data_IF_687736814260
#
_entry.id   IF_687736814260
#
_cell.length_a   1.000
_cell.length_b   1.000
_cell.length_c   1.000
_cell.angle_alpha   90.00
_cell.angle_beta   90.00
_cell.angle_gamma   90.00
#
_symmetry.space_group_name_H-M   'P 1'
#
loop_
_entity.id
_entity.type
_entity.pdbx_description
1 polymer ?
#
# COMPACT_ATOMS: atom_id res chain seq x y z
N UNK A 1 16.05 -2.07 24.40
CA UNK A 1 15.75 -2.34 23.00
C UNK A 1 15.16 -3.65 22.49
N UNK A 2 15.86 -4.56 22.69
CA UNK A 2 14.66 -6.08 22.86
C UNK A 2 13.17 -6.06 23.21
N UNK A 3 13.54 -5.22 24.55
CA UNK A 3 12.02 -5.72 25.06
C UNK A 3 11.30 -4.23 24.87
N UNK A 4 11.92 -3.21 24.52
CA UNK A 4 10.89 -2.51 23.84
C UNK A 4 10.60 -2.54 22.03
N UNK A 5 11.09 -3.50 21.54
CA UNK A 5 10.83 -4.21 20.23
C UNK A 5 9.58 -5.34 20.67
N UNK A 6 10.16 -6.00 21.63
CA UNK A 6 8.61 -7.05 21.80
C UNK A 6 7.24 -6.56 21.93
N UNK A 7 7.49 -5.18 23.27
CA UNK A 7 6.51 -4.76 23.74
C UNK A 7 5.65 -3.80 22.43
N UNK A 8 6.17 -3.45 21.79
CA UNK A 8 6.10 -2.81 20.60
C UNK A 8 5.22 -3.90 19.55
N UNK A 9 6.05 -4.72 19.44
CA UNK A 9 5.37 -5.73 18.68
C UNK A 9 3.96 -6.64 18.87
N UNK A 10 3.77 -6.81 20.71
CA UNK A 10 2.76 -7.34 21.23
C UNK A 10 1.37 -6.04 20.88
N UNK A 11 1.82 -4.78 21.28
CA UNK A 11 0.67 -3.71 21.12
C UNK A 11 0.80 -3.06 19.45
N UNK A 12 1.26 -3.73 19.02
CA UNK A 12 1.09 -3.52 17.29
C UNK A 12 0.14 -4.59 17.16
N UNK A 13 0.19 -5.92 17.08
CA UNK A 13 -0.70 -7.30 16.98
C UNK A 13 -2.10 -7.50 17.60
N UNK A 14 -1.63 -6.59 19.00
CA UNK A 14 -3.68 -6.27 19.72
C UNK A 14 -3.96 -5.60 18.97
N UNK A 15 -3.45 -4.49 18.59
CA UNK A 15 -4.10 -3.38 17.62
C UNK A 15 -4.79 -3.66 16.73
N UNK A 16 -4.14 -4.96 15.53
CA UNK A 16 -4.99 -5.32 14.69
C UNK A 16 -6.13 -6.63 14.86
N UNK A 17 -5.79 -7.42 15.99
CA UNK A 17 -6.66 -8.25 16.55
C UNK A 17 -7.72 -7.55 16.92
N UNK A 18 -7.71 -6.48 17.82
CA UNK A 18 -9.07 -5.70 18.25
C UNK A 18 -9.78 -4.95 17.19
N UNK A 19 -8.83 -4.29 16.19
CA UNK A 19 -9.48 -3.40 15.33
C UNK A 19 -10.46 -4.09 14.34
N UNK A 20 -10.00 -5.66 13.58
CA UNK A 20 -10.67 -6.43 13.00
C UNK A 20 -11.91 -7.42 13.95
N UNK A 21 -11.76 -7.27 15.39
CA UNK A 21 -12.43 -8.87 15.85
C UNK A 21 -11.95 -9.84 16.08
N UNK A 22 -10.70 -9.91 15.56
CA UNK A 22 -9.96 -11.41 15.26
C UNK A 22 -8.75 -12.05 15.88
N UNK A 23 -8.56 -12.85 16.17
CA UNK A 23 -7.79 -13.31 17.19
C UNK A 23 -6.72 -14.53 17.08
N UNK A 24 -5.26 -14.44 16.52
CA UNK A 24 -4.60 -15.53 16.44
C UNK A 24 -4.60 -16.57 17.76
N UNK A 25 -4.56 -17.88 17.24
CA UNK A 25 -4.36 -18.65 18.36
C UNK A 25 -2.86 -19.03 18.81
N UNK A 26 -2.16 -18.76 17.90
CA UNK A 26 -0.71 -19.11 18.12
C UNK A 26 0.31 -18.10 18.11
N UNK A 27 1.40 -18.05 18.77
CA UNK A 27 2.40 -17.05 18.57
C UNK A 27 3.16 -16.53 17.65
N UNK A 28 3.47 -15.30 17.21
CA UNK A 28 3.57 -14.46 16.10
C UNK A 28 5.38 -14.87 15.59
N UNK A 29 5.99 -15.08 14.68
CA UNK A 29 7.34 -15.04 14.46
C UNK A 29 7.37 -14.03 13.57
N UNK A 30 8.43 -12.86 14.00
CA UNK A 30 9.14 -11.94 13.52
C UNK A 30 10.27 -12.03 13.14
N UNK A 31 10.77 -12.44 11.74
CA UNK A 31 12.20 -12.43 11.32
C UNK A 31 12.73 -11.09 10.73
N UNK A 32 14.14 -10.61 10.81
CA UNK A 32 14.94 -10.06 10.24
C UNK A 32 15.83 -10.35 9.76
N UNK A 33 15.54 -10.76 8.14
CA UNK A 33 16.96 -11.41 7.33
C UNK A 33 17.76 -10.04 7.33
N UNK A 34 18.80 -10.16 6.82
CA UNK A 34 20.19 -9.48 6.82
C UNK A 34 19.90 -9.64 4.66
N UNK A 35 19.90 -8.46 4.35
CA UNK A 35 19.49 -8.16 3.11
C UNK A 35 21.04 -8.62 1.98
N UNK A 36 21.52 -9.24 2.61
CA UNK A 36 23.16 -9.61 2.16
C UNK A 36 23.09 -11.37 1.79
N UNK A 37 22.05 -11.96 2.14
CA UNK A 37 21.79 -13.47 1.77
C UNK A 37 21.00 -13.87 0.78
N UNK A 38 20.61 -13.02 -0.11
CA UNK A 38 19.80 -13.76 -1.61
C UNK A 38 20.78 -13.37 -2.75
N UNK A 39 21.95 -13.51 -3.38
CA UNK A 39 22.55 -13.27 -4.21
C UNK A 39 21.73 -13.26 -5.57
N UNK A 40 20.51 -14.24 -5.15
CA UNK A 40 19.73 -14.69 -6.99
C UNK A 40 18.21 -14.05 -6.82
N UNK A 41 17.86 -12.99 -5.72
CA UNK A 41 16.48 -12.46 -5.76
C UNK A 41 17.17 -11.39 -6.84
N UNK A 42 15.95 -11.25 -8.38
CA UNK A 42 15.93 -10.43 -9.03
C UNK A 42 14.85 -9.67 -8.62
N UNK A 43 14.05 -9.99 -7.80
CA UNK A 43 12.91 -8.93 -7.08
C UNK A 43 13.32 -7.81 -6.12
N UNK A 44 13.48 -6.60 -6.17
CA UNK A 44 13.78 -5.81 -5.25
C UNK A 44 13.03 -6.58 -3.62
N UNK A 45 14.14 -6.16 -2.84
CA UNK A 45 13.35 -6.85 -1.26
C UNK A 45 12.02 -5.85 -0.97
N UNK A 46 10.96 -6.95 -1.05
CA UNK A 46 9.45 -6.64 -0.61
C UNK A 46 9.87 -6.64 1.33
N UNK A 47 9.68 -5.12 1.64
CA UNK A 47 10.06 -4.69 2.78
C UNK A 47 10.07 -5.90 3.92
N UNK A 48 8.75 -6.30 4.31
CA UNK A 48 7.64 -6.57 5.19
C UNK A 48 7.18 -8.08 4.48
N UNK A 49 6.80 -9.28 4.68
CA UNK A 49 5.92 -10.03 3.69
C UNK A 49 5.62 -10.92 5.04
N UNK A 50 4.35 -11.04 5.58
CA UNK A 50 3.44 -12.09 5.90
C UNK A 50 2.84 -13.38 5.46
N UNK A 51 3.34 -14.45 5.89
CA UNK A 51 2.96 -15.87 5.70
C UNK A 51 2.38 -16.71 6.40
N UNK A 52 1.34 -17.70 5.94
CA UNK A 52 0.41 -18.19 6.45
C UNK A 52 0.54 -19.09 7.61
N UNK A 53 2.00 -19.50 8.49
CA UNK A 53 2.07 -19.71 9.30
C UNK A 53 2.60 -18.70 10.79
N UNK A 54 1.70 -17.83 10.80
CA UNK A 54 1.97 -16.87 12.03
C UNK A 54 3.30 -16.07 11.65
N UNK A 55 3.90 -16.05 10.22
CA UNK A 55 5.43 -15.70 10.25
C UNK A 55 5.42 -14.56 9.72
N UNK A 56 6.05 -13.26 10.31
CA UNK A 56 6.37 -12.19 9.45
C UNK A 56 8.24 -12.29 8.96
N UNK A 57 8.36 -12.25 7.86
CA UNK A 57 9.68 -11.67 7.48
C UNK A 57 9.78 -10.37 7.13
N UNK A 58 10.55 -10.10 7.51
CA UNK A 58 11.41 -8.58 7.08
C UNK A 58 12.90 -8.64 6.11
N UNK A 59 13.10 -8.21 4.66
CA UNK A 59 14.14 -8.58 3.92
C UNK A 59 14.75 -7.11 3.87
N UNK A 60 14.58 -6.01 4.39
CA UNK A 60 14.72 -4.80 4.17
C UNK A 60 16.36 -5.01 5.22
N UNK A 61 16.49 -5.99 5.98
CA UNK A 61 17.98 -5.94 6.72
C UNK A 61 18.03 -5.38 7.69
N UNK A 62 17.00 -4.50 8.34
CA UNK A 62 17.60 -3.70 9.38
C UNK A 62 16.76 -3.41 10.59
N UNK A 63 17.40 -4.65 11.42
CA UNK A 63 16.61 -4.28 12.73
C UNK A 63 16.18 -3.03 13.97
N UNK A 64 15.65 -2.54 13.51
CA UNK A 64 15.58 -0.81 14.44
C UNK A 64 16.01 -0.86 15.35
N UNK A 65 16.99 0.01 15.80
CA UNK A 65 17.94 0.18 17.09
C UNK A 65 17.71 1.65 17.80
N UNK A 66 17.12 1.95 17.47
CA UNK A 66 16.66 3.21 18.02
C UNK A 66 15.37 3.11 18.67
N UNK A 67 14.84 3.74 19.98
CA UNK A 67 13.26 3.82 19.90
C UNK A 67 11.82 4.74 18.95
N UNK A 68 13.16 5.67 18.56
CA UNK A 68 12.17 6.22 17.01
C UNK A 68 12.25 5.35 16.24
N UNK A 69 12.97 4.84 15.49
CA UNK A 69 13.09 3.23 14.47
C UNK A 69 11.80 2.51 14.88
N UNK A 70 11.84 2.08 16.21
CA UNK A 70 11.02 0.72 16.76
C UNK A 70 9.43 1.71 16.64
N UNK A 71 8.88 2.79 17.05
CA UNK A 71 8.19 3.57 16.74
C UNK A 71 7.82 3.65 15.50
N UNK A 72 8.62 4.33 14.70
CA UNK A 72 8.33 4.20 12.76
C UNK A 72 7.81 3.14 12.53
N UNK A 73 8.56 1.86 13.33
CA UNK A 73 8.31 0.48 12.64
C UNK A 73 7.20 -0.10 13.35
N UNK A 74 6.70 0.20 14.32
CA UNK A 74 5.03 -0.29 14.77
C UNK A 74 4.19 -0.25 13.66
N UNK A 75 4.21 0.44 12.85
CA UNK A 75 2.85 1.20 11.87
C UNK A 75 3.18 -0.28 10.91
N UNK A 76 4.45 -0.70 10.61
CA UNK A 76 4.39 -1.33 9.90
C UNK A 76 4.16 -2.83 10.37
N UNK A 77 4.87 -2.85 11.55
CA UNK A 77 3.97 -4.10 12.32
C UNK A 77 2.74 -4.56 12.37
N UNK A 78 1.66 -3.14 12.39
CA UNK A 78 0.31 -3.45 12.52
C UNK A 78 -0.18 -4.15 10.80
N UNK A 79 0.79 -3.36 10.04
CA UNK A 79 0.67 -3.61 9.16
C UNK A 79 0.53 -5.21 8.48
N UNK A 80 1.85 -5.99 8.64
CA UNK A 80 2.35 -7.34 8.85
C UNK A 80 1.50 -8.06 9.45
N UNK A 81 1.03 -7.76 10.62
CA UNK A 81 0.26 -8.26 11.47
C UNK A 81 -1.26 -8.38 10.78
N UNK A 82 -1.79 -7.56 10.58
CA UNK A 82 -2.96 -7.01 9.90
C UNK A 82 -3.23 -8.39 8.95
N UNK A 83 -2.44 -8.58 7.96
CA UNK A 83 -2.36 -9.56 7.05
C UNK A 83 -2.69 -10.85 7.28
N UNK A 84 -1.83 -11.22 9.00
CA UNK A 84 -1.92 -12.38 9.83
C UNK A 84 -3.31 -12.75 9.84
N UNK A 85 -3.73 -11.46 11.02
CA UNK A 85 -5.30 -11.39 11.63
C UNK A 85 -6.43 -12.10 10.08
N UNK A 86 -6.22 -11.30 8.70
CA UNK A 86 -6.89 -11.84 7.60
C UNK A 86 -6.69 -13.11 7.00
N UNK A 87 -5.39 -13.92 7.68
CA UNK A 87 -5.58 -14.90 7.16
C UNK A 87 -6.53 -16.10 7.52
N UNK A 88 -6.85 -15.81 8.54
CA UNK A 88 -7.88 -16.11 10.24
C UNK A 88 -8.66 -17.00 9.24
N UNK A 89 -9.85 -15.74 8.05
CA UNK A 89 -11.06 -15.89 7.33
C UNK A 89 -10.20 -16.64 6.28
N UNK A 90 -9.42 -16.14 5.65
CA UNK A 90 -9.19 -16.90 3.93
C UNK A 90 -7.98 -17.30 3.56
N UNK A 91 -7.33 -18.30 2.94
CA UNK A 91 -6.06 -18.48 2.54
C UNK A 91 -5.83 -18.17 1.47
N UNK A 92 -6.67 -17.29 0.85
CA UNK A 92 -5.90 -16.59 -0.37
C UNK A 92 -7.25 -15.60 -0.71
N UNK A 93 -6.89 -14.14 -0.06
CA UNK A 93 -7.77 -13.19 -0.18
C UNK A 93 -6.95 -12.91 -1.72
N UNK A 94 -7.95 -11.39 -1.95
CA UNK A 94 -7.66 -10.38 -3.28
C UNK A 94 -6.43 -9.58 -2.69
N UNK A 95 -5.43 -9.72 -3.72
CA UNK A 95 -3.80 -8.43 -2.99
C UNK A 95 -4.57 -6.99 -2.76
N UNK A 96 -5.58 -6.61 -3.18
CA UNK A 96 -5.86 -5.06 -2.85
C UNK A 96 -6.90 -5.03 -1.54
N UNK A 97 -7.69 -6.22 -1.27
CA UNK A 97 -8.00 -6.55 -0.07
C UNK A 97 -6.98 -6.55 1.13
N UNK A 98 -6.06 -7.39 0.60
CA UNK A 98 -4.95 -8.12 1.83
C UNK A 98 -4.29 -6.34 2.02
N UNK A 99 -3.81 -5.60 1.24
CA UNK A 99 -2.88 -4.49 1.17
C UNK A 99 -3.79 -3.19 1.60
N UNK A 100 -4.83 -3.63 1.00
CA UNK A 100 -6.21 -1.94 1.46
C UNK A 100 -6.25 -2.32 3.13
N UNK A 101 -6.92 -3.26 3.21
CA UNK A 101 -6.96 -3.51 5.35
C UNK A 101 -5.94 -3.33 5.78
N UNK A 102 -4.47 -3.92 5.95
CA UNK A 102 -3.62 -3.84 6.82
C UNK A 102 -2.93 -2.41 6.59
N UNK A 103 -3.06 -1.76 5.39
CA UNK A 103 -2.82 -0.23 5.12
C UNK A 103 -3.56 0.70 5.89
N UNK A 104 -5.00 0.22 5.87
CA UNK A 104 -6.34 1.00 6.74
C UNK A 104 -5.72 0.93 8.03
N UNK A 105 -5.26 -0.44 8.81
CA UNK A 105 -4.92 -0.54 10.27
C UNK A 105 -3.95 0.30 10.53
N UNK A 106 -2.96 0.31 9.73
CA UNK A 106 -1.72 1.20 9.81
C UNK A 106 -2.16 2.92 9.90
N UNK A 107 -2.86 3.14 8.77
CA UNK A 107 -3.37 4.59 9.30
C UNK A 107 -4.35 4.57 10.41
N UNK A 108 -5.09 3.98 10.78
CA UNK A 108 -5.90 4.09 11.78
C UNK A 108 -4.43 4.05 13.34
N UNK A 109 -3.86 3.22 13.37
CA UNK A 109 -3.17 3.17 14.81
C UNK A 109 -2.38 4.46 14.61
N UNK A 110 -1.98 5.11 13.09
CA UNK A 110 -1.16 5.91 13.47
C UNK A 110 -1.65 7.63 13.81
N UNK A 111 -3.26 7.59 13.33
CA UNK A 111 -4.64 8.29 14.18
C UNK A 111 -4.42 8.42 15.65
N UNK A 112 -4.58 6.95 15.84
CA UNK A 112 -4.84 6.42 17.63
C UNK A 112 -3.83 6.40 18.18
N UNK A 113 -2.47 7.21 17.47
CA UNK A 113 -1.65 7.43 18.62
C UNK A 113 -0.73 6.37 19.14
N UNK A 114 -0.27 5.27 18.55
CA UNK A 114 0.24 3.95 19.04
C UNK A 114 1.47 4.28 18.37
N UNK A 115 1.83 4.99 19.76
CA UNK A 115 2.87 5.92 19.67
C UNK A 115 3.86 6.74 18.86
N UNK A 116 3.40 7.83 18.32
CA UNK A 116 3.87 9.08 18.07
C UNK A 116 3.95 9.49 19.16
N UNK A 117 4.65 9.68 20.25
CA UNK A 117 5.03 10.62 21.14
C UNK A 117 3.52 10.86 22.24
N UNK A 118 3.32 10.26 23.73
CA UNK A 118 2.32 10.84 24.00
C UNK A 118 0.99 10.37 23.92
N UNK A 119 0.34 9.56 24.80
CA UNK A 119 -1.32 9.49 24.66
C UNK A 119 -1.78 10.97 25.32
N UNK A 120 -2.21 11.39 24.26
CA UNK A 120 -2.83 13.27 24.64
C UNK A 120 -4.13 12.68 24.66
N UNK A 121 -4.96 12.65 25.97
CA UNK A 121 -6.32 12.46 26.49
C UNK A 121 -6.96 13.63 25.04
N UNK A 122 -7.82 12.95 24.04
CA UNK A 122 -8.46 14.06 22.88
C UNK A 122 -9.53 15.37 24.24
N UNK A 123 -9.30 16.61 23.68
CA UNK A 123 -10.19 17.43 24.45
C UNK A 123 -11.29 17.54 24.03
N UNK A 124 -12.77 17.02 24.53
CA UNK A 124 -13.77 16.88 23.94
C UNK A 124 -14.06 18.06 23.29
N UNK A 125 -13.97 19.21 22.92
CA UNK A 125 -13.67 20.06 21.69
C UNK A 125 -13.23 19.70 20.44
N UNK A 126 -12.22 18.97 20.62
CA UNK A 126 -11.54 18.67 18.99
C UNK A 126 -12.24 17.30 18.42
N UNK A 127 -13.22 16.78 19.04
CA UNK A 127 -14.21 15.37 18.61
C UNK A 127 -15.16 15.75 17.77
N UNK A 128 -15.45 17.05 16.93
CA UNK A 128 -16.36 17.76 16.94
C UNK A 128 -16.10 18.94 15.41
N UNK A 129 -14.85 19.15 15.07
CA UNK A 129 -14.57 19.89 14.24
C UNK A 129 -13.38 19.66 12.95
N UNK A 130 -12.82 18.09 12.70
CA UNK A 130 -12.07 17.78 11.81
C UNK A 130 -12.86 16.05 11.32
N UNK A 131 -13.60 16.46 10.39
CA UNK A 131 -13.30 15.31 9.02
C UNK A 131 -12.37 14.71 8.73
N UNK A 132 -11.50 14.19 9.89
CA UNK A 132 -9.93 13.53 9.80
C UNK A 132 -10.25 12.71 8.25
N UNK A 133 -8.91 13.03 7.20
CA UNK A 133 -9.15 12.89 6.02
C UNK A 133 -7.85 11.84 5.98
N UNK A 134 -8.09 10.57 5.99
CA UNK A 134 -7.19 9.61 5.72
C UNK A 134 -6.00 9.93 4.62
N UNK A 135 -4.50 9.75 4.69
CA UNK A 135 -3.41 10.25 3.16
C UNK A 135 -4.29 9.39 2.16
N UNK A 136 -4.60 8.15 2.22
CA UNK A 136 -5.32 7.44 1.07
C UNK A 136 -6.54 8.20 0.40
N UNK A 137 -7.41 8.94 0.96
CA UNK A 137 -8.24 9.65 0.56
C UNK A 137 -7.84 10.70 -0.17
N UNK A 138 -6.56 11.35 0.07
CA UNK A 138 -5.88 12.25 -0.47
C UNK A 138 -5.65 12.02 -1.89
N UNK A 139 -5.17 10.93 -1.67
CA UNK A 139 -4.19 10.25 -3.37
C UNK A 139 -5.49 9.73 -3.81
N UNK A 140 -6.32 9.56 -3.58
CA UNK A 140 -7.74 8.49 -4.04
C UNK A 140 -8.11 10.23 -4.71
N UNK A 141 -8.60 11.02 -4.03
CA UNK A 141 -9.43 12.51 -4.59
C UNK A 141 -8.39 13.15 -5.59
N UNK A 142 -6.99 13.07 -5.41
CA UNK A 142 -6.07 13.44 -6.44
C UNK A 142 -6.23 12.63 -7.95
N UNK A 143 -6.03 11.01 -7.83
CA UNK A 143 -7.03 10.36 -9.13
C UNK A 143 -8.07 10.32 -9.59
N UNK A 144 -8.74 10.77 -8.75
CA UNK A 144 -10.17 11.25 -9.21
C UNK A 144 -10.01 12.49 -10.22
N UNK A 145 -9.79 13.32 -9.57
CA UNK A 145 -9.63 15.41 -10.49
C UNK A 145 -8.85 14.80 -11.58
N UNK A 146 -8.00 13.97 -11.57
CA UNK A 146 -7.11 13.52 -12.63
C UNK A 146 -7.56 12.79 -13.32
N UNK A 147 -9.08 12.11 -13.43
CA UNK A 147 -9.53 11.29 -14.57
C UNK A 147 -9.17 9.89 -14.51
N UNK A 148 -8.31 9.60 -13.39
CA UNK A 148 -7.69 8.07 -13.49
C UNK A 148 -7.76 7.17 -12.56
N UNK A 149 -9.10 7.76 -11.98
CA UNK A 149 -9.40 6.68 -10.58
C UNK A 149 -10.13 5.78 -11.31
N UNK A 150 -9.81 4.36 -10.94
CA UNK A 150 -10.91 2.98 -11.23
C UNK A 150 -12.05 3.26 -10.71
N UNK A 151 -12.58 2.49 -11.46
CA UNK A 151 -14.00 1.84 -10.68
C UNK A 151 -13.77 0.93 -9.72
N UNK A 152 -15.09 0.58 -8.87
CA UNK A 152 -14.76 0.03 -7.87
C UNK A 152 -13.96 -1.70 -7.59
N UNK A 153 -15.21 -1.89 -9.14
CA UNK A 153 -15.20 -3.19 -9.54
C UNK A 153 -13.77 -3.91 -9.80
N UNK A 154 -12.72 -3.09 -10.01
CA UNK A 154 -11.51 -2.81 -10.95
C UNK A 154 -10.26 -2.44 -9.33
N UNK A 155 -10.62 -1.83 -8.51
CA UNK A 155 -10.12 -1.81 -7.53
C UNK A 155 -9.86 -2.76 -6.81
N UNK A 156 -11.53 -3.65 -6.14
CA UNK A 156 -11.40 -4.73 -5.51
C UNK A 156 -10.33 -5.93 -6.24
N UNK A 157 -10.78 -6.02 -7.30
CA UNK A 157 -10.06 -7.10 -8.39
C UNK A 157 -8.71 -7.01 -8.61
N UNK A 158 -8.06 -5.12 -8.11
CA UNK A 158 -6.47 -5.12 -8.93
C UNK A 158 -5.55 -6.72 -7.68
N UNK A 159 -4.34 -6.84 -8.75
CA UNK A 159 -3.63 -7.61 -8.33
C UNK A 159 -2.10 -6.81 -8.37
N UNK A 160 -1.50 -7.97 -7.66
CA UNK A 160 0.23 -7.41 -7.89
C UNK A 160 0.58 -7.64 -9.13
N UNK A 161 1.18 -6.23 -10.22
CA UNK A 161 2.12 -6.01 -11.05
C UNK A 161 3.17 -5.13 -10.93
N UNK A 162 4.15 -5.54 -11.90
CA UNK A 162 5.49 -4.85 -12.10
C UNK A 162 5.11 -3.30 -12.68
N UNK A 163 3.98 -2.97 -12.24
CA UNK A 163 3.79 -1.40 -12.84
C UNK A 163 3.59 -0.49 -11.62
N UNK A 164 4.36 0.70 -11.49
CA UNK A 164 3.99 1.48 -10.60
C UNK A 164 3.01 2.27 -9.93
N UNK A 165 2.39 2.38 -11.07
CA UNK A 165 0.64 2.85 -10.79
C UNK A 165 -0.03 2.08 -9.97
N UNK A 166 -0.03 0.63 -10.69
CA UNK A 166 -1.03 -0.55 -9.76
C UNK A 166 -0.05 -1.01 -8.68
N UNK A 167 0.80 -0.69 -8.58
CA UNK A 167 1.68 -1.38 -7.51
C UNK A 167 1.37 -0.14 -6.11
N UNK A 168 1.39 1.03 -6.65
CA UNK A 168 1.08 2.22 -5.67
C UNK A 168 -0.81 2.18 -5.30
N UNK A 169 -1.44 2.20 -6.36
CA UNK A 169 -2.91 2.06 -6.16
C UNK A 169 -3.38 0.74 -5.27
N UNK A 170 -2.89 -0.30 -5.39
CA UNK A 170 -2.79 -1.51 -4.36
C UNK A 170 -3.00 -1.25 -2.66
N UNK A 171 -2.07 -0.25 -2.65
CA UNK A 171 -2.07 0.22 -1.34
C UNK A 171 -3.15 1.31 -0.64
N UNK A 172 -3.13 2.72 -1.71
CA UNK A 172 -3.95 3.59 -1.15
C UNK A 172 -5.10 3.60 -1.65
N UNK A 173 -5.36 3.18 -2.99
CA UNK A 173 -7.18 3.22 -3.35
C UNK A 173 -7.86 2.31 -2.86
N UNK A 174 -7.45 0.73 -2.67
CA UNK A 174 -8.81 0.34 -1.56
C UNK A 174 -8.62 0.78 -0.09
N UNK A 175 -7.42 1.37 0.58
CA UNK A 175 -7.47 2.01 1.82
C UNK A 175 -8.21 2.86 2.34
N UNK A 176 -8.44 3.62 0.84
CA UNK A 176 -9.08 5.19 0.93
C UNK A 176 -11.39 4.48 0.64
N UNK A 177 -11.07 3.43 -0.07
CA UNK A 177 -12.89 3.02 -0.24
C UNK A 177 -12.57 2.13 1.43
N UNK A 178 -12.04 1.50 1.99
CA UNK A 178 -12.16 0.75 3.59
C UNK A 178 -12.33 1.45 4.07
N UNK A 179 -11.72 2.76 4.37
CA UNK A 179 -11.80 3.81 5.31
C UNK A 179 -13.45 4.78 4.86
N UNK A 180 -13.76 4.80 3.98
CA UNK A 180 -14.81 4.90 3.69
C UNK A 180 -15.97 4.68 4.18
N UNK A 181 -15.72 2.91 3.90
CA UNK A 181 -16.25 2.27 4.20
C UNK A 181 -17.07 2.31 5.84
N UNK A 182 -15.91 2.27 6.72
CA UNK A 182 -16.02 2.60 8.13
C UNK A 182 -16.50 4.03 8.35
N UNK A 183 -15.97 4.95 7.90
CA UNK A 183 -17.19 5.93 8.28
C UNK A 183 -17.97 6.48 7.98
N UNK A 184 -18.65 5.51 6.93
CA UNK A 184 -19.93 5.78 6.47
C UNK A 184 -20.87 4.91 6.65
N UNK A 185 -20.28 3.30 7.16
CA UNK A 185 -21.54 2.36 7.29
C UNK A 185 -20.95 1.98 8.72
N UNK A 186 -19.74 2.49 9.14
CA UNK A 186 -19.30 1.65 10.64
C UNK A 186 -18.46 0.68 10.88
N UNK A 187 -17.56 0.27 11.90
CA UNK A 187 -16.98 -0.55 11.60
C UNK A 187 -17.62 -2.05 11.75
N UNK A 188 -18.82 -2.60 12.46
CA UNK A 188 -19.49 -3.30 12.09
C UNK A 188 -19.19 -3.94 10.77
N UNK A 189 -19.85 -2.97 9.83
CA UNK A 189 -19.28 -3.72 8.61
C UNK A 189 -18.30 -3.58 7.75
N UNK A 190 -17.44 -2.80 7.72
CA UNK A 190 -16.19 -3.39 7.20
C UNK A 190 -15.44 -4.35 8.21
N UNK A 191 -15.76 -4.67 9.24
CA UNK A 191 -15.37 -5.85 9.88
C UNK A 191 -16.22 -7.09 9.59
N UNK A 192 -17.38 -7.19 8.97
CA UNK A 192 -18.22 -8.25 8.18
C UNK A 192 -17.72 -8.38 6.75
N UNK A 193 -17.03 -7.05 6.23
CA UNK A 193 -16.40 -7.56 4.85
C UNK A 193 -15.05 -8.40 4.94
N UNK A 194 -13.98 -7.44 5.83
CA UNK A 194 -13.35 -8.55 6.27
C UNK A 194 -13.08 -10.19 6.48
N UNK A 195 -14.26 -10.49 7.54
CA UNK A 195 -14.30 -11.69 7.72
C UNK A 195 -14.91 -12.86 6.45
N UNK A 196 -15.77 -11.85 5.55
CA UNK A 196 -16.85 -12.68 4.84
C UNK A 196 -16.47 -12.79 2.93
N UNK A 197 -15.43 -11.73 2.68
CA UNK A 197 -15.04 -11.97 1.60
C UNK A 197 -14.57 -13.06 0.86
N UNK A 198 -14.77 -13.45 -0.14
CA UNK A 198 -14.64 -14.95 -1.02
C UNK A 198 -12.86 -14.72 -1.22
N UNK A 199 -13.03 -16.26 -1.25
CA UNK A 199 -11.37 -16.17 -1.50
C UNK A 199 -11.13 -15.95 -3.10
N UNK A 200 -9.93 -15.43 -3.36
CA UNK A 200 -9.32 -15.45 -4.56
C UNK A 200 -9.10 -16.29 -5.22
N UNK A 201 -9.46 -17.34 -6.49
CA UNK A 201 -9.98 -18.05 -7.65
C UNK A 201 -8.06 -17.53 -8.07
N UNK A 202 -7.39 -18.72 -7.67
CA UNK A 202 -5.96 -19.07 -7.76
C UNK A 202 -5.69 -18.96 -9.75
N UNK A 203 -4.51 -18.41 -9.63
CA UNK A 203 -3.98 -18.33 -11.49
C UNK A 203 -4.82 -19.53 -12.17
N UNK A 204 -5.05 -21.35 -11.73
CA UNK A 204 -5.64 -22.17 -12.32
C UNK A 204 -7.00 -22.13 -12.56
N UNK A 205 -8.10 -21.06 -12.28
CA UNK A 205 -9.33 -20.62 -12.15
C UNK A 205 -9.52 -20.38 -13.87
N UNK A 206 -10.32 -21.19 -14.52
CA UNK A 206 -11.17 -21.13 -15.55
C UNK A 206 -11.62 -19.72 -15.61
N UNK A 207 -11.79 -18.59 -16.86
CA UNK A 207 -12.43 -17.81 -16.63
C UNK A 207 -14.01 -17.16 -16.06
N UNK A 208 -14.65 -18.73 -16.13
CA UNK A 208 -16.15 -18.35 -15.25
C UNK A 208 -15.72 -18.64 -14.00
N UNK A 209 -14.91 -19.40 -13.24
CA UNK A 209 -14.71 -19.97 -12.31
C UNK A 209 -14.53 -17.97 -11.51
N UNK A 210 -13.12 -17.31 -12.08
CA UNK A 210 -13.02 -16.07 -11.91
C UNK A 210 -13.86 -15.39 -11.71
N UNK A 211 -15.04 -15.35 -13.10
CA UNK A 211 -16.15 -14.34 -12.72
C UNK A 211 -16.94 -14.80 -11.30
N UNK A 212 -17.51 -15.86 -11.48
CA UNK A 212 -18.28 -16.35 -10.12
C UNK A 212 -17.52 -15.44 -9.11
N UNK A 213 -16.23 -15.78 -8.84
CA UNK A 213 -15.67 -15.26 -7.66
C UNK A 213 -15.56 -13.86 -7.75
N UNK A 214 -15.54 -12.95 -8.58
CA UNK A 214 -15.52 -11.88 -8.39
C UNK A 214 -17.05 -11.01 -8.02
N UNK A 215 -18.18 -11.96 -8.61
CA UNK A 215 -19.16 -11.33 -8.60
C UNK A 215 -20.10 -11.95 -6.94
N UNK A 216 -18.85 -12.90 -6.13
CA UNK A 216 -19.26 -13.35 -4.92
C UNK A 216 -18.76 -12.18 -4.30
N UNK A 217 -17.76 -11.83 -4.61
CA UNK A 217 -16.94 -10.51 -4.05
C UNK A 217 -17.68 -9.04 -4.33
N UNK A 218 -18.32 -9.23 -4.94
CA UNK A 218 -19.02 -7.81 -5.12
C UNK A 218 -20.55 -7.91 -4.17
N UNK A 219 -21.12 -8.96 -4.22
CA UNK A 219 -22.38 -9.36 -3.88
C UNK A 219 -22.45 -9.44 -2.20
N UNK A 220 -21.12 -9.60 -1.59
CA UNK A 220 -20.19 -9.52 -0.49
C UNK A 220 -20.38 -7.99 0.25
N UNK A 221 -19.88 -7.20 -0.49
CA UNK A 221 -19.84 -5.64 -0.40
C UNK A 221 -21.36 -5.25 -0.83
N UNK A 222 -22.17 -5.37 -1.33
CA UNK A 222 -23.40 -5.41 -1.55
C UNK A 222 -24.44 -5.20 -0.89
N UNK A 223 -24.11 -6.59 0.00
CA UNK A 223 -24.69 -7.33 1.11
C UNK A 223 -24.94 -6.75 2.88
N UNK A 224 -22.91 -6.16 2.80
CA UNK A 224 -22.84 -5.94 4.08
C UNK A 224 -23.27 -4.12 3.98
N UNK A 225 -22.76 -3.28 3.01
CA UNK A 225 -23.35 -1.92 3.01
C UNK A 225 -24.57 -1.72 2.96
N UNK A 226 -25.44 -2.61 2.35
CA UNK A 226 -26.63 -2.98 2.07
C UNK A 226 -27.34 -1.96 0.75
N UNK A 227 -26.43 -1.55 -0.20
CA UNK A 227 -26.47 -0.47 -1.28
C UNK A 227 -25.69 -1.41 -2.45
N UNK A 228 -25.79 -1.06 -3.73
CA UNK A 228 -25.02 -1.84 -4.96
C UNK A 228 -24.01 -0.71 -5.08
N UNK A 229 -22.98 -1.29 -5.62
CA UNK A 229 -21.61 -1.29 -5.99
C UNK A 229 -21.84 0.05 -6.40
N UNK A 230 -22.48 0.09 -7.41
CA UNK A 230 -22.55 1.58 -7.95
C UNK A 230 -23.35 2.86 -7.59
N UNK A 231 -23.71 2.91 -6.29
CA UNK A 231 -24.17 3.80 -5.49
C UNK A 231 -23.20 4.03 -4.39
N UNK A 232 -22.46 2.34 -3.83
CA UNK A 232 -21.10 2.94 -3.06
C UNK A 232 -20.30 3.43 -3.79
N UNK A 233 -19.81 3.32 -4.94
CA UNK A 233 -18.78 4.13 -5.76
C UNK A 233 -19.35 5.75 -5.83
N UNK A 234 -20.73 6.04 -6.45
CA UNK A 234 -20.90 7.27 -6.46
C UNK A 234 -20.92 8.21 -5.44
N UNK A 235 -21.60 7.41 -4.13
CA UNK A 235 -21.10 7.88 -2.74
C UNK A 235 -19.91 8.46 -2.09
N UNK A 236 -19.03 7.34 -2.26
CA UNK A 236 -17.62 7.70 -2.33
C UNK A 236 -16.88 8.25 -3.31
N UNK A 237 -17.26 8.60 -4.75
CA UNK A 237 -16.52 9.37 -5.52
C UNK A 237 -17.24 11.08 -5.24
N UNK A 238 -18.43 11.08 -4.40
CA UNK A 238 -19.27 12.36 -4.02
C UNK A 238 -18.47 12.72 -2.92
N UNK A 239 -17.96 12.09 -1.97
CA UNK A 239 -17.32 11.93 -0.59
C UNK A 239 -15.74 12.44 -1.19
N UNK A 240 -14.98 12.14 -1.99
CA UNK A 240 -13.67 12.75 -2.39
C UNK A 240 -13.94 13.63 -3.05
N UNK A 241 -14.21 14.03 -4.21
CA UNK A 241 -15.14 15.46 -5.13
C UNK A 241 -15.04 16.40 -3.74
N UNK A 242 -15.47 16.51 -2.54
CA UNK A 242 -15.78 17.11 -1.48
C UNK A 242 -14.08 17.73 -1.11
N UNK A 243 -13.19 16.96 -1.12
CA UNK A 243 -11.81 17.20 -0.76
C UNK A 243 -10.73 17.98 -1.65
N UNK A 244 -10.34 19.03 -0.72
CA UNK A 244 -9.90 20.20 -1.17
C UNK A 244 -8.12 19.59 -1.73
N UNK A 245 -8.12 18.93 -2.97
CA UNK A 245 -6.33 18.45 -3.13
C UNK A 245 -5.64 19.62 -3.55
N UNK A 246 -4.09 19.55 -3.69
CA UNK A 246 -3.43 20.25 -4.23
C UNK A 246 -3.18 19.81 -5.45
N UNK A 247 -2.70 21.06 -6.41
CA UNK A 247 -2.52 20.77 -8.13
C UNK A 247 -1.23 19.99 -7.99
N UNK A 248 -0.29 19.87 -7.12
CA UNK A 248 0.78 18.90 -7.10
C UNK A 248 0.75 17.48 -7.13
N UNK A 249 -0.52 17.01 -5.81
CA UNK A 249 -0.77 15.90 -6.15
C UNK A 249 -1.05 15.14 -7.01
N UNK A 250 -2.56 16.26 -7.89
CA UNK A 250 -3.15 15.84 -8.94
C UNK A 250 -1.73 15.32 -9.77
N UNK A 251 -0.74 16.18 -10.01
CA UNK A 251 0.27 16.00 -10.88
C UNK A 251 1.35 14.30 -10.44
N UNK A 252 1.53 14.66 -9.60
CA UNK A 252 1.92 13.60 -9.20
C UNK A 252 1.60 12.40 -9.32
N UNK A 253 0.06 11.91 -8.95
CA UNK A 253 -0.57 10.67 -9.72
C UNK A 253 -0.42 10.49 -10.88
N UNK A 254 -0.43 11.59 -11.72
CA UNK A 254 -0.10 11.52 -13.42
C UNK A 254 0.98 10.98 -13.90
N UNK A 255 2.06 11.55 -12.71
CA UNK A 255 3.53 11.30 -13.19
C UNK A 255 3.62 9.64 -13.01
N UNK A 256 3.27 9.37 -11.68
CA UNK A 256 3.04 7.55 -11.13
C UNK A 256 2.34 7.45 -12.60
N UNK A 257 1.25 7.50 -12.56
CA UNK A 257 0.60 6.82 -14.06
C UNK A 257 1.69 6.44 -15.57
N UNK A 258 2.64 8.12 -15.61
CA UNK A 258 3.29 7.92 -16.63
C UNK A 258 4.48 6.82 -16.39
N UNK A 259 5.34 6.79 -15.10
CA UNK A 259 6.22 5.66 -15.44
C UNK A 259 6.01 4.72 -15.92
N UNK A 260 4.43 4.12 -15.90
CA UNK A 260 4.41 2.63 -16.39
C UNK A 260 5.02 2.80 -17.65
N UNK A 261 5.53 3.69 -18.41
CA UNK A 261 5.92 3.88 -20.12
C UNK A 261 7.40 3.13 -20.01
N UNK A 262 7.55 3.02 -18.76
CA UNK A 262 9.01 1.58 -18.22
C UNK A 262 8.50 0.88 -18.22
N UNK A 263 7.70 -0.14 -18.80
CA UNK A 263 7.05 -1.47 -18.86
C UNK A 263 7.70 -2.36 -18.19
N UNK A 264 8.39 -2.34 -17.01
CA UNK A 264 9.54 -2.67 -16.36
C UNK A 264 9.03 -4.56 -16.67
N UNK A 265 7.83 -4.96 -15.95
CA UNK A 265 7.34 -6.33 -16.32
C UNK A 265 7.74 -6.91 -17.71
N UNK A 266 7.63 -6.18 -18.91
CA UNK A 266 8.02 -6.64 -20.02
C UNK A 266 8.99 -6.48 -19.89
N UNK A 267 9.74 -5.37 -19.65
CA UNK A 267 11.45 -5.39 -19.50
C UNK A 267 12.21 -6.95 -19.07
N UNK A 268 11.42 -7.33 -17.82
CA UNK A 268 12.26 -8.20 -16.73
C UNK A 268 11.71 -9.73 -17.21
N UNK A 269 10.62 -9.68 -17.75
CA UNK A 269 10.32 -10.84 -19.13
C UNK A 269 11.32 -10.97 -19.74
N UNK A 270 11.38 -10.33 -20.77
CA UNK A 270 12.47 -10.23 -22.05
C UNK A 270 14.11 -10.95 -21.79
N UNK A 271 14.47 -10.10 -20.27
CA UNK A 271 15.66 -10.24 -20.09
C UNK A 271 15.50 -11.62 -19.24
N UNK A 272 14.98 -12.17 -18.54
CA UNK A 272 14.46 -13.82 -18.19
C UNK A 272 14.95 -14.48 -18.95
N UNK A 273 14.03 -13.90 -20.47
CA UNK A 273 14.32 -14.98 -21.38
C UNK A 273 15.29 -15.02 -22.46
N UNK A 274 15.89 -14.08 -22.62
CA UNK A 274 17.47 -14.22 -22.55
C UNK A 274 18.49 -14.27 -21.61
N UNK A 275 18.27 -14.74 -20.48
CA UNK A 275 19.25 -15.24 -19.25
C UNK A 275 20.01 -14.15 -18.65
N UNK A 276 19.44 -12.24 -19.12
CA UNK A 276 20.52 -11.57 -18.58
C UNK A 276 19.55 -11.33 -17.48
N UNK A 277 20.56 -10.45 -16.39
CA UNK A 277 19.93 -9.35 -15.31
C UNK A 277 19.44 -8.23 -15.65
N UNK A 278 18.27 -7.91 -14.84
CA UNK A 278 18.34 -6.30 -14.92
C UNK A 278 19.24 -5.37 -14.03
N UNK A 279 19.74 -4.22 -15.02
CA UNK A 279 20.69 -3.41 -14.31
C UNK A 279 20.06 -2.30 -13.04
N UNK A 280 21.32 -2.89 -12.14
CA UNK A 280 21.24 -2.12 -11.06
C UNK A 280 21.15 -0.66 -10.98
N UNK A 281 21.82 -0.11 -11.56
CA UNK A 281 21.98 1.66 -12.29
C UNK A 281 20.27 1.69 -12.44
N UNK A 282 19.58 1.09 -13.23
CA UNK A 282 18.45 1.31 -13.61
C UNK A 282 17.32 1.27 -12.61
N UNK A 283 17.79 0.08 -11.82
CA UNK A 283 16.62 -0.09 -10.43
C UNK A 283 16.61 0.78 -9.35
N UNK A 284 17.29 1.20 -9.15
CA UNK A 284 18.02 2.39 -8.67
C UNK A 284 17.27 4.08 -8.75
N UNK A 285 18.04 4.38 -10.15
CA UNK A 285 17.37 5.17 -10.39
C UNK A 285 15.21 5.21 -10.73
N UNK A 286 14.65 4.13 -10.98
CA UNK A 286 13.31 3.79 -10.93
C UNK A 286 13.03 4.29 -9.14
N UNK A 287 13.45 3.38 -8.30
CA UNK A 287 13.42 4.19 -6.69
C UNK A 287 13.66 5.25 -6.52
N UNK A 288 14.21 5.78 -7.26
CA UNK A 288 14.55 7.14 -6.61
C UNK A 288 13.72 7.94 -7.03
N UNK A 289 13.39 8.40 -8.72
CA UNK A 289 12.31 8.95 -9.48
C UNK A 289 10.82 8.10 -8.59
N UNK A 290 10.96 7.14 -8.18
CA UNK A 290 9.61 6.88 -7.72
C UNK A 290 9.54 7.85 -6.00
N UNK A 291 10.69 7.52 -5.40
CA UNK A 291 10.43 8.47 -4.38
C UNK A 291 10.61 9.95 -4.25
N UNK A 292 11.30 10.86 -5.49
CA UNK A 292 10.76 12.10 -6.19
C UNK A 292 9.55 12.54 -6.28
N UNK A 293 8.60 11.82 -7.06
CA UNK A 293 7.30 11.74 -7.50
C UNK A 293 6.79 12.03 -5.90
N UNK A 294 6.64 10.88 -5.40
CA UNK A 294 6.04 11.34 -4.22
C UNK A 294 5.82 12.31 -2.87
N UNK A 295 7.43 12.82 -2.78
CA UNK A 295 8.00 14.02 -1.88
C UNK A 295 7.37 15.35 -3.29
N UNK A 296 7.47 15.08 -4.54
CA UNK A 296 6.56 16.41 -4.96
C UNK A 296 5.01 16.80 -4.84
N UNK A 297 4.57 15.50 -5.13
CA UNK A 297 3.38 15.43 -5.10
C UNK A 297 2.01 15.67 -3.05
N UNK A 298 3.39 15.20 -2.03
CA UNK A 298 3.27 14.67 -0.91
C UNK A 298 2.48 14.19 -0.42
N UNK A 299 2.65 12.55 -1.07
CA UNK A 299 1.91 11.52 -1.12
C UNK A 299 2.63 10.71 -0.54
N UNK A 300 1.87 10.19 0.56
CA UNK A 300 2.69 9.41 1.82
C UNK A 300 1.96 7.52 1.14
N UNK A 301 2.82 6.74 0.89
CA UNK A 301 2.71 5.05 1.47
C UNK A 301 2.57 4.67 3.05
N UNK A 302 1.14 4.21 2.89
CA UNK A 302 1.48 3.61 4.15
C UNK A 302 2.43 2.61 4.93
N UNK A 303 3.44 2.25 3.92
CA UNK A 303 4.09 1.12 3.94
C UNK A 303 5.60 1.99 3.66
N UNK A 304 6.09 3.25 3.93
CA UNK A 304 6.77 3.51 3.61
C UNK A 304 7.96 2.64 4.81
N UNK A 305 8.89 2.09 4.21
CA UNK A 305 10.28 1.40 4.65
C UNK A 305 10.99 1.91 5.92
N UNK A 306 11.25 1.50 7.02
CA UNK A 306 12.03 2.24 8.17
C UNK A 306 12.85 3.02 7.73
N UNK A 307 13.45 4.75 7.26
CA UNK A 307 13.88 5.39 6.76
C UNK A 307 13.53 6.01 5.55
N UNK A 308 12.37 5.84 4.98
CA UNK A 308 11.94 6.69 3.78
C UNK A 308 11.40 7.88 4.64
N UNK A 309 11.26 8.09 5.69
CA UNK A 309 10.72 9.60 6.24
C UNK A 309 12.33 10.33 6.26
N UNK A 310 12.83 10.48 5.15
CA UNK A 310 13.90 11.28 5.71
C UNK A 310 13.48 12.86 5.63
N UNK A 311 13.71 13.36 7.17
CA UNK A 311 13.30 14.43 7.86
C UNK A 311 13.45 15.62 6.12
N UNK A 312 12.32 16.45 6.33
CA UNK A 312 12.71 17.39 5.24
C UNK A 312 13.94 18.18 6.00
N UNK A 313 15.12 17.87 5.80
CA UNK A 313 16.22 18.94 6.12
C UNK A 313 16.09 19.90 4.49
N UNK A 314 15.49 21.04 4.95
CA UNK A 314 15.41 22.19 4.70
C UNK A 314 16.42 22.51 3.99
N UNK A 315 17.61 22.27 4.00
CA UNK A 315 19.16 22.85 3.84
C UNK A 315 20.15 22.01 2.75
N UNK A 316 19.35 21.19 2.55
CA UNK A 316 21.00 20.59 1.02
C UNK A 316 20.02 20.66 -0.90
N UNK A 317 20.34 21.57 -1.25
CA UNK A 317 20.20 21.92 -2.36
C UNK A 317 19.56 20.91 -3.10
N UNK A 318 18.42 20.55 -3.13
CA UNK A 318 17.23 20.01 -4.39
C UNK A 318 17.43 20.92 -4.86
N UNK A 319 17.58 20.61 -6.16
CA UNK A 319 16.87 21.63 -7.48
C UNK A 319 15.79 21.44 -7.24
N UNK A 320 14.82 22.45 -7.47
CA UNK A 320 13.45 22.35 -7.09
C UNK A 320 12.60 21.50 -7.78
N UNK A 321 12.36 20.55 -6.97
CA UNK A 321 11.62 19.65 -7.96
C UNK A 321 10.14 19.67 -8.62
N UNK A 322 10.25 19.93 -9.92
CA UNK A 322 9.00 20.42 -10.91
C UNK A 322 8.56 19.22 -11.39
N UNK A 323 7.55 19.65 -11.68
CA UNK A 323 6.70 18.44 -12.75
C UNK A 323 6.92 18.00 -13.83
N UNK A 324 7.50 19.40 -14.71
CA UNK A 324 8.50 19.12 -15.53
C UNK A 324 9.97 18.20 -15.90
N UNK A 325 10.93 18.53 -14.79
CA UNK A 325 11.59 17.76 -14.35
C UNK A 325 11.62 16.83 -13.98
N UNK A 326 10.87 15.84 -13.32
CA UNK A 326 10.14 14.67 -13.10
C UNK A 326 9.38 13.75 -14.50
N UNK A 327 9.07 14.57 -15.44
CA UNK A 327 8.50 13.98 -16.55
C UNK A 327 9.50 14.14 -17.55
N UNK A 328 10.98 14.42 -17.26
CA UNK A 328 11.80 14.36 -18.70
C UNK A 328 12.71 13.50 -17.76
N UNK A 329 12.70 13.18 -16.91
CA UNK A 329 13.70 11.73 -15.84
C UNK A 329 12.19 10.87 -16.08
N UNK A 330 11.37 10.67 -16.10
CA UNK A 330 10.45 9.73 -16.95
C UNK A 330 11.02 9.00 -18.19
N UNK A 331 11.15 10.36 -19.47
CA UNK A 331 11.21 9.83 -20.64
C UNK A 331 12.40 9.46 -20.89
N UNK A 332 13.27 9.86 -20.30
CA UNK A 332 14.98 8.93 -19.88
C UNK A 332 15.27 7.53 -19.35
N UNK A 333 13.91 7.43 -18.36
CA UNK A 333 13.96 6.14 -18.12
C UNK A 333 13.71 5.48 -18.94
N UNK A 334 12.36 5.57 -19.30
CA UNK A 334 11.60 4.82 -20.47
C UNK A 334 12.29 4.92 -21.92
N UNK A 335 13.42 5.34 -22.34
CA UNK A 335 14.34 4.96 -23.48
C UNK A 335 14.67 4.47 -23.16
N UNK A 336 15.91 4.35 -21.84
CA UNK A 336 16.74 3.50 -21.15
C UNK A 336 16.21 1.72 -21.07
N UNK A 337 15.24 1.59 -20.39
CA UNK A 337 14.13 0.14 -20.72
C UNK A 337 13.94 -0.17 -21.72
N UNK A 338 13.39 0.67 -22.69
CA UNK A 338 14.01 0.07 -24.39
C UNK A 338 14.86 -0.20 -24.96
N UNK A 339 15.76 0.19 -24.22
CA UNK A 339 17.49 0.38 -24.74
C UNK A 339 17.94 -1.30 -24.39
N UNK A 340 17.38 -1.80 -22.74
CA UNK A 340 17.99 -2.41 -22.22
C UNK A 340 16.66 -3.97 -22.95
N UNK A 341 15.71 -3.77 -23.11
CA UNK A 341 14.66 -4.09 -23.70
C UNK A 341 15.10 -5.08 -25.42
N UNK A 342 15.76 -3.88 -26.37
CA UNK A 342 16.43 -3.94 -27.39
C UNK A 342 17.69 -4.97 -27.52
N UNK A 343 18.55 -4.80 -26.35
CA UNK A 343 19.84 -5.71 -26.18
C UNK A 343 19.37 -6.86 -25.59
N UNK A 344 18.28 -7.53 -25.22
CA UNK A 344 17.97 -8.43 -24.72
C UNK A 344 17.40 -9.61 -25.75
N UNK A 345 17.34 -9.19 -27.12
CA UNK A 345 16.63 -9.55 -27.87
C UNK A 345 18.07 -9.43 -29.47
N UNK A 346 18.95 -9.51 -29.15
CA UNK A 346 20.13 -8.91 -29.71
C UNK A 346 21.54 -10.06 -29.22
#
# INVERSE_FOLDING_TARGET
>A
MQLLLLETATESLRYAEDLFGSYLSHPVVHLWLNAGEKPESVVPPTGAFALATCRVTDESGTVPQTPDEVRKYSFLMVHEYSHLVHMLHMHRTYPALAEGFASLASEYARRDGLQEGELREAAPDEAQSAQWVLTPHITAASALEAGILPPIREILTLGHSGQAWNQWMLYAVPTSLLGFIDEEFGRPTLTDVFRHCPEATGPTGNAAGNRSAHNELFDTFERYTGISLDELEAMWHRRLGQLRVDNRSVAAVKLLKDLDRTDTISLLWALRTSGRKLDLEFLRALAELRADILRFGSLSLAVAAPGSDTPADDDEDTAELSERSLSERIDHLAEWAQELWRKAYE
#
